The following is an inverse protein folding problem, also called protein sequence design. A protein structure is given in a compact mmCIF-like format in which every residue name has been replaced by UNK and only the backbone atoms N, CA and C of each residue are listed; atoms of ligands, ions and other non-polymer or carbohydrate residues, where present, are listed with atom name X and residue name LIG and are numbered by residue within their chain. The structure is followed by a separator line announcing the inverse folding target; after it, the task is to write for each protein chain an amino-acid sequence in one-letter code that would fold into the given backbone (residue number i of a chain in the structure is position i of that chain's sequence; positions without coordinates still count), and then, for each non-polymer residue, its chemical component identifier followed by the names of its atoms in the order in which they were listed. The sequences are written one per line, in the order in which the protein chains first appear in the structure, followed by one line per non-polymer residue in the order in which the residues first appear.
data_IF_662243140555
#
_entry.id   IF_662243140555
#
_cell.length_a   1.000
_cell.length_b   1.000
_cell.length_c   1.000
_cell.angle_alpha   90.00
_cell.angle_beta   90.00
_cell.angle_gamma   90.00
#
_symmetry.space_group_name_H-M   'P 1'
#
loop_
_entity.id
_entity.type
_entity.pdbx_description
1 polymer ?
#
# COMPACT_ATOMS: atom_id res chain seq x y z
N UNK A 1 3.16 3.94 -9.74
CA UNK A 1 2.37 3.65 -8.65
C UNK A 1 0.73 3.45 -9.27
N UNK A 2 0.69 4.72 -9.80
CA UNK A 2 -0.80 5.09 -10.51
C UNK A 2 -1.63 3.51 -11.28
N UNK A 3 -0.41 2.98 -12.10
CA UNK A 3 -1.00 1.85 -12.80
C UNK A 3 -1.11 0.63 -12.40
N UNK A 4 -0.74 0.52 -11.02
CA UNK A 4 -0.77 -1.09 -10.47
C UNK A 4 -1.84 -0.99 -9.64
N UNK A 5 -2.81 0.65 -8.92
CA UNK A 5 -3.90 0.69 -7.77
C UNK A 5 -4.83 0.28 -8.46
N UNK A 6 -4.99 1.07 -9.95
CA UNK A 6 -5.91 0.89 -10.91
C UNK A 6 -6.40 -0.75 -11.56
N UNK A 7 -5.35 -1.42 -11.64
CA UNK A 7 -5.42 -2.51 -12.10
C UNK A 7 -6.24 -4.15 -11.41
N UNK A 8 -6.50 -4.10 -10.20
CA UNK A 8 -6.90 -4.35 -9.29
C UNK A 8 -8.46 -4.48 -9.59
N UNK A 9 -8.52 -3.20 -8.93
CA UNK A 9 -10.22 -3.36 -9.35
C UNK A 9 -10.68 -3.48 -10.97
N UNK A 10 -9.91 -3.22 -12.00
CA UNK A 10 -10.14 -3.53 -13.70
C UNK A 10 -10.41 -5.12 -13.47
N UNK A 11 -9.59 -5.77 -12.95
CA UNK A 11 -9.34 -7.22 -12.51
C UNK A 11 -10.51 -7.88 -11.96
N UNK A 12 -11.17 -7.17 -11.00
CA UNK A 12 -12.12 -8.04 -10.13
C UNK A 12 -13.67 -7.66 -10.98
N UNK A 13 -13.88 -6.25 -11.88
CA UNK A 13 -15.17 -6.08 -12.72
C UNK A 13 -14.38 -6.73 -14.07
N UNK A 14 -14.14 -6.83 -14.76
CA UNK A 14 -14.20 -7.83 -16.45
C UNK A 14 -13.20 -8.58 -16.15
N UNK A 15 -12.82 -9.34 -15.35
CA UNK A 15 -11.65 -10.92 -15.51
C UNK A 15 -12.95 -11.71 -14.56
N UNK A 16 -13.60 -11.07 -12.97
CA UNK A 16 -14.39 -12.00 -12.12
C UNK A 16 -16.06 -11.50 -12.53
N UNK A 17 -16.41 -10.57 -13.52
CA UNK A 17 -17.61 -9.85 -13.47
C UNK A 17 -18.26 -9.75 -12.29
N UNK A 18 -17.35 -8.83 -11.09
CA UNK A 18 -18.30 -8.30 -9.86
C UNK A 18 -18.43 -6.63 -10.10
N UNK A 19 -19.73 -6.52 -9.79
CA UNK A 19 -19.75 -5.25 -10.03
C UNK A 19 -19.21 -4.21 -9.23
N UNK A 20 -19.08 -3.04 -9.56
CA UNK A 20 -18.24 -1.89 -8.84
C UNK A 20 -18.26 -1.98 -7.55
N UNK A 21 -19.26 -1.52 -6.90
CA UNK A 21 -19.52 -2.02 -5.78
C UNK A 21 -19.07 -3.10 -4.68
N UNK A 22 -19.34 -4.28 -5.35
CA UNK A 22 -18.09 -5.50 -5.10
C UNK A 22 -17.08 -5.33 -4.75
N UNK A 23 -16.20 -4.88 -6.15
CA UNK A 23 -15.49 -4.24 -6.64
C UNK A 23 -14.30 -3.96 -5.59
N UNK A 24 -15.36 -2.33 -4.57
CA UNK A 24 -14.55 -1.60 -3.84
C UNK A 24 -14.17 -2.58 -2.64
N UNK A 25 -15.87 -3.16 -2.32
CA UNK A 25 -15.41 -3.95 -1.17
C UNK A 25 -14.01 -5.04 -1.10
N UNK A 26 -14.03 -5.87 -2.49
CA UNK A 26 -12.86 -6.73 -2.39
C UNK A 26 -12.08 -6.01 -2.21
N UNK A 27 -11.39 -4.50 -2.12
CA UNK A 27 -10.16 -3.79 -1.82
C UNK A 27 -10.08 -3.41 -0.42
N UNK A 28 -10.81 -3.45 0.32
CA UNK A 28 -10.75 -3.75 1.58
C UNK A 28 -9.32 -3.77 2.54
N UNK A 29 -9.06 -5.52 1.86
CA UNK A 29 -7.48 -5.92 2.44
C UNK A 29 -6.40 -5.11 2.42
N UNK A 30 -6.53 -4.17 1.11
CA UNK A 30 -5.24 -3.40 1.00
C UNK A 30 -5.53 -2.02 1.19
N UNK A 31 -6.41 -1.51 1.55
CA UNK A 31 -6.34 -0.49 2.70
C UNK A 31 -6.74 -1.01 4.29
N UNK A 32 -6.41 -2.21 4.51
CA UNK A 32 -5.99 -2.63 6.11
C UNK A 32 -4.49 -2.41 5.96
N UNK A 33 -3.82 -2.58 4.54
CA UNK A 33 -2.28 -2.75 4.54
C UNK A 33 -1.43 -1.39 5.03
N UNK A 34 -2.57 -0.68 4.05
CA UNK A 34 -2.55 1.04 3.59
C UNK A 34 -2.65 1.56 5.20
N UNK A 35 -3.24 1.13 6.66
CA UNK A 35 -4.06 1.50 7.78
C UNK A 35 -3.06 0.90 8.17
N UNK A 36 -2.41 0.02 8.60
CA UNK A 36 -1.53 -0.63 9.31
C UNK A 36 0.50 -0.21 9.20
N UNK A 37 0.52 0.47 7.87
CA UNK A 37 1.23 1.22 7.75
C UNK A 37 1.28 2.59 7.84
N UNK A 38 0.28 3.36 7.85
CA UNK A 38 0.48 5.04 8.13
C UNK A 38 0.37 4.68 9.79
N UNK A 39 -0.02 3.81 10.42
CA UNK A 39 -0.48 4.37 11.86
C UNK A 39 1.19 3.40 12.53
N UNK A 40 1.31 2.48 11.92
CA UNK A 40 2.71 1.33 12.46
C UNK A 40 3.81 2.63 12.40
N UNK A 41 4.11 2.97 10.99
CA UNK A 41 5.07 3.43 10.74
C UNK A 41 5.45 4.74 10.91
N UNK A 42 4.07 5.64 11.24
CA UNK A 42 4.39 6.88 11.71
C UNK A 42 4.37 6.98 13.47
N UNK A 43 3.96 5.80 13.97
CA UNK A 43 4.18 5.63 15.70
C UNK A 43 5.98 5.37 15.63
N UNK A 44 6.43 4.05 14.74
CA UNK A 44 7.53 3.71 14.87
C UNK A 44 8.66 4.82 14.76
N UNK A 45 8.44 5.87 13.66
CA UNK A 45 9.12 6.92 13.31
C UNK A 45 9.06 7.94 14.44
N UNK A 46 8.11 8.33 15.33
CA UNK A 46 8.04 9.05 16.07
C UNK A 46 9.02 8.81 17.36
N UNK A 47 8.78 7.11 17.68
CA UNK A 47 9.72 7.11 19.10
C UNK A 47 11.01 6.63 18.16
N UNK A 48 11.57 5.76 17.58
CA UNK A 48 12.74 6.07 17.34
C UNK A 48 13.93 6.84 16.73
N UNK A 49 13.12 8.27 16.10
CA UNK A 49 13.81 9.10 15.00
C UNK A 49 14.09 8.49 13.39
N UNK A 50 14.28 7.18 13.23
CA UNK A 50 14.51 6.10 12.46
C UNK A 50 14.26 6.76 11.04
N UNK A 51 13.39 7.47 10.32
CA UNK A 51 12.78 7.47 9.08
C UNK A 51 13.09 6.82 7.70
N UNK A 52 14.51 6.62 7.58
CA UNK A 52 15.12 5.97 6.16
C UNK A 52 15.39 4.64 6.23
N UNK A 53 14.71 3.76 7.06
CA UNK A 53 14.67 2.40 7.00
C UNK A 53 13.33 1.41 6.50
N UNK A 54 12.21 2.44 6.72
CA UNK A 54 11.19 2.19 6.32
C UNK A 54 10.39 2.17 5.02
N UNK A 55 11.32 2.99 4.14
CA UNK A 55 10.63 3.24 2.54
C UNK A 55 11.25 1.75 2.24
N UNK A 56 13.33 1.70 2.35
CA UNK A 56 13.34 0.29 2.43
C UNK A 56 12.71 -0.95 2.39
N UNK A 57 12.56 -1.16 3.56
CA UNK A 57 11.37 -2.17 3.85
C UNK A 57 10.36 -2.11 3.06
N UNK A 58 9.54 -0.84 3.04
CA UNK A 58 7.95 -0.81 2.73
C UNK A 58 7.86 -1.19 1.32
N UNK A 59 9.56 -0.52 0.26
CA UNK A 59 9.55 -0.95 -0.82
C UNK A 59 9.75 -2.89 -1.45
N UNK A 60 10.32 -3.39 -0.31
CA UNK A 60 10.75 -4.63 -0.62
C UNK A 60 9.66 -5.24 0.00
N UNK A 61 8.95 -5.56 0.75
CA UNK A 61 7.41 -5.58 0.63
C UNK A 61 6.01 -5.44 -0.43
N UNK A 62 6.74 -4.71 -0.85
CA UNK A 62 5.61 -3.80 -2.00
C UNK A 62 6.26 -4.57 -3.71
N UNK A 63 7.62 -5.18 -3.38
CA UNK A 63 7.90 -5.81 -4.59
C UNK A 63 7.67 -7.13 -4.38
N UNK A 64 7.44 -7.87 -2.90
CA UNK A 64 7.43 -9.34 -2.77
C UNK A 64 5.22 -8.99 -3.01
N UNK A 65 4.68 -8.38 -2.99
CA UNK A 65 3.21 -8.00 -2.83
C UNK A 65 3.27 -8.11 -4.45
N UNK A 66 3.68 -7.34 -5.33
CA UNK A 66 3.81 -7.42 -6.58
C UNK A 66 4.13 -8.86 -7.32
N UNK A 67 5.11 -8.91 -7.16
CA UNK A 67 5.51 -10.22 -7.90
C UNK A 67 4.82 -11.55 -7.25
N UNK A 68 4.10 -11.19 -6.23
CA UNK A 68 2.77 -12.26 -5.55
C UNK A 68 1.67 -12.01 -6.80
N UNK A 69 1.09 -10.67 -7.10
CA UNK A 69 0.16 -10.49 -7.85
C UNK A 69 0.14 -10.46 -9.41
N UNK A 70 1.64 -10.36 -9.58
CA UNK A 70 2.06 -11.01 -11.26
C UNK A 70 1.97 -12.82 -11.16
N UNK A 71 1.64 -13.16 -9.94
CA UNK A 71 1.44 -14.86 -10.79
C UNK A 71 0.15 -15.25 -10.77
N UNK A 72 -0.71 -14.22 -10.46
CA UNK A 72 -2.37 -14.74 -10.67
C UNK A 72 -3.09 -14.84 -12.24
N UNK A 73 -3.66 -16.12 -12.38
CA UNK A 73 -3.62 -16.70 -13.33
C UNK A 73 -5.65 -16.48 -12.82
N UNK A 74 -6.58 -16.69 -14.22
CA UNK A 74 -8.10 -15.87 -14.15
C UNK A 74 -8.39 -16.41 -13.31
N UNK A 75 -8.20 -18.57 -12.72
CA UNK A 75 -8.89 -18.98 -12.23
C UNK A 75 -8.75 -18.90 -10.51
N UNK A 76 -7.36 -18.16 -9.73
CA UNK A 76 -7.32 -18.01 -8.74
C UNK A 76 -8.22 -17.25 -7.92
N UNK A 77 -8.04 -18.21 -6.74
CA UNK A 77 -9.34 -17.62 -5.62
C UNK A 77 -9.17 -16.26 -4.85
N UNK A 78 -10.41 -15.58 -4.36
CA UNK A 78 -9.88 -14.34 -3.79
C UNK A 78 -9.29 -14.61 -2.59
N UNK A 79 -9.11 -15.36 -1.63
CA UNK A 79 -8.14 -15.81 -0.29
C UNK A 79 -7.06 -15.77 -0.59
N UNK A 80 -6.73 -15.94 -2.09
CA UNK A 80 -4.92 -15.90 -2.43
C UNK A 80 -4.31 -14.46 -2.71
N UNK A 81 -5.55 -13.25 -2.81
CA UNK A 81 -5.27 -11.87 -3.41
C UNK A 81 -5.37 -11.02 -1.90
N UNK A 82 -5.43 -11.78 -1.10
CA UNK A 82 -5.83 -11.07 0.48
C UNK A 82 -4.01 -10.38 1.45
N UNK A 83 -3.37 -11.26 1.24
CA UNK A 83 -2.08 -11.04 1.42
C UNK A 83 -1.00 -10.27 0.25
N UNK A 84 -1.28 -10.48 -0.67
CA UNK A 84 -0.37 -9.76 -1.95
C UNK A 84 -1.56 -8.45 -1.75
N UNK A 85 -2.40 -7.82 -1.46
CA UNK A 85 -3.33 -6.82 -1.49
C UNK A 85 -2.76 -6.05 -0.32
N UNK A 86 -2.67 -6.50 0.99
CA UNK A 86 -2.11 -6.15 2.16
C UNK A 86 -0.77 -5.88 2.03
N UNK A 87 0.14 -6.15 1.44
CA UNK A 87 1.49 -5.90 1.27
C UNK A 87 1.63 -5.15 0.08
N UNK A 88 0.78 -4.45 -0.93
CA UNK A 88 1.08 -3.52 -1.97
C UNK A 88 0.09 -1.97 -0.91
N UNK A 89 -0.78 -2.25 -0.19
CA UNK A 89 -1.44 -1.25 0.27
C UNK A 89 -0.27 -0.89 1.75
N UNK A 90 0.65 -1.63 2.32
CA UNK A 90 1.36 -1.83 3.17
C UNK A 90 2.69 -0.28 2.54
N UNK A 91 3.23 -1.46 1.27
CA UNK A 91 4.53 -0.54 0.90
C UNK A 91 4.34 0.75 0.35
N UNK A 92 2.57 0.97 -0.43
CA UNK A 92 2.60 2.27 -0.82
C UNK A 92 2.04 3.30 0.25
N UNK A 93 1.35 3.26 0.98
CA UNK A 93 1.60 3.90 2.29
C UNK A 93 2.93 4.04 2.97
N UNK A 94 3.76 3.12 3.37
CA UNK A 94 5.11 3.43 3.36
C UNK A 94 5.77 4.36 3.28
N UNK A 95 5.72 4.16 1.65
CA UNK A 95 6.44 5.48 1.36
C UNK A 95 5.79 6.52 0.75
N UNK A 96 4.87 6.58 0.88
CA UNK A 96 3.93 7.95 1.17
C UNK A 96 3.95 9.13 2.52
N UNK A 97 3.84 7.63 3.93
CA UNK A 97 3.75 8.57 4.88
C UNK A 97 5.51 9.10 4.95
N UNK A 98 6.37 8.43 5.10
CA UNK A 98 7.33 8.60 5.08
C UNK A 98 7.99 9.75 4.28
N UNK A 99 7.88 9.69 3.09
CA UNK A 99 7.67 11.21 2.75
C UNK A 99 7.44 12.52 3.32
N UNK A 100 5.94 12.24 3.03
CA UNK A 100 4.93 13.17 3.97
C UNK A 100 5.76 13.71 5.34
N UNK A 101 6.51 12.66 6.10
CA UNK A 101 7.25 13.01 7.17
C UNK A 101 8.44 13.97 7.28
N UNK A 102 9.28 13.52 5.99
CA UNK A 102 10.39 13.81 5.54
C UNK A 102 10.45 15.07 4.82
N UNK A 103 9.25 15.74 4.90
CA UNK A 103 9.08 16.77 3.59
C UNK A 103 8.55 17.75 4.83
N UNK A 104 7.57 17.43 5.89
CA UNK A 104 7.25 17.94 6.80
C UNK A 104 8.75 18.66 7.73
N UNK A 105 9.36 17.92 7.79
CA UNK A 105 10.85 18.06 8.36
C UNK A 105 11.89 18.87 7.75
N UNK A 106 11.89 18.81 6.57
CA UNK A 106 12.62 19.60 5.56
C UNK A 106 12.26 21.03 5.32
N UNK A 107 10.79 21.04 5.93
CA UNK A 107 10.26 22.92 6.07
C UNK A 107 10.86 23.21 7.02
N UNK A 108 11.94 24.32 7.13
CA UNK A 108 12.23 25.24 8.48
C UNK A 108 11.04 25.86 9.02
N UNK A 109 10.60 25.60 10.38
CA UNK A 109 9.82 26.25 11.51
C UNK A 109 9.64 27.40 10.92
N UNK A 110 11.10 28.46 10.24
CA UNK A 110 10.28 29.53 9.83
C UNK A 110 9.30 29.91 8.77
N UNK A 111 9.33 29.20 7.89
CA UNK A 111 8.46 29.19 6.56
C UNK A 111 6.83 28.53 6.63
N UNK A 112 6.71 27.70 8.54
CA UNK A 112 5.61 27.63 8.43
C UNK A 112 3.83 28.70 8.46
N UNK A 113 4.26 29.88 8.24
CA UNK A 113 3.52 30.64 8.35
C UNK A 113 1.99 30.73 7.81
#
# INVERSE_FOLDING_TARGET
TYGAGSFLPLYFQVSQFVSPTLSGLRMAPQMLGVSLATFGIGRLIARTGRYRIFPIIGTSVATVGLLSVAQIDGDTSYWWLLVPMMFMGFGAASIFTTTSIAGQNAVEFRDLG
#
